data_IF_885656453790
#
_entry.id   IF_885656453790
#
_cell.length_a   1.000
_cell.length_b   1.000
_cell.length_c   1.000
_cell.angle_alpha   90.00
_cell.angle_beta   90.00
_cell.angle_gamma   90.00
#
_symmetry.space_group_name_H-M   'P 1'
#
loop_
_entity.id
_entity.type
_entity.pdbx_description
1 polymer ?
#
# COMPACT_ATOMS: atom_id res chain seq x y z
N UNK A 1 0.24 -5.72 1.42
CA UNK A 1 1.43 -6.39 2.01
C UNK A 1 1.80 -5.29 3.57
N UNK A 2 1.66 -5.68 4.68
CA UNK A 2 2.72 -4.68 5.36
C UNK A 2 3.56 -4.12 5.45
N UNK A 3 4.29 -2.92 5.14
CA UNK A 3 5.18 -2.40 4.92
C UNK A 3 5.95 -2.80 5.90
N UNK A 4 7.75 -3.56 6.07
CA UNK A 4 8.29 -3.82 7.27
C UNK A 4 9.07 -2.14 7.95
N UNK A 5 9.06 -2.58 9.20
CA UNK A 5 9.85 -1.55 10.22
C UNK A 5 11.03 -0.90 8.96
N UNK A 6 11.76 0.43 9.80
CA UNK A 6 12.61 0.61 9.07
C UNK A 6 13.88 -0.08 9.95
N UNK A 7 15.74 -0.16 9.65
CA UNK A 7 16.25 -0.88 10.53
C UNK A 7 16.63 0.01 11.75
N UNK A 8 16.09 1.67 11.68
CA UNK A 8 16.80 2.33 12.67
C UNK A 8 15.57 2.49 13.53
N UNK A 9 14.44 1.78 13.67
CA UNK A 9 13.45 1.39 14.89
C UNK A 9 14.10 0.75 15.57
N UNK A 10 13.25 1.30 17.06
CA UNK A 10 13.78 0.37 18.30
C UNK A 10 13.99 -1.19 18.57
N UNK A 11 14.68 -1.80 18.66
CA UNK A 11 14.86 -3.51 18.70
C UNK A 11 13.80 -3.66 20.17
N UNK A 12 13.95 -2.74 21.14
CA UNK A 12 12.81 -3.29 21.86
C UNK A 12 11.19 -2.49 21.73
N UNK A 13 11.40 -1.63 20.40
CA UNK A 13 9.67 -1.48 20.50
C UNK A 13 9.44 -2.65 19.61
N UNK A 14 10.05 -3.08 18.43
CA UNK A 14 9.80 -3.83 17.27
C UNK A 14 9.35 -5.08 18.05
N UNK A 15 10.19 -5.57 19.35
CA UNK A 15 10.17 -6.81 20.27
C UNK A 15 8.37 -6.65 20.87
N UNK A 16 8.31 -5.64 21.88
CA UNK A 16 7.07 -5.22 22.03
C UNK A 16 5.76 -5.26 21.75
N UNK A 17 5.83 -4.44 20.20
CA UNK A 17 4.85 -4.58 19.47
C UNK A 17 4.65 -5.79 18.95
N UNK A 18 5.29 -6.68 18.51
CA UNK A 18 4.79 -7.74 18.04
C UNK A 18 4.05 -8.74 19.30
N UNK A 19 4.65 -8.77 20.23
CA UNK A 19 3.85 -9.11 21.81
C UNK A 19 2.43 -9.10 21.90
N UNK A 20 2.54 -7.15 21.93
CA UNK A 20 1.37 -7.06 21.88
C UNK A 20 0.41 -7.18 21.17
N UNK A 21 0.25 -6.37 19.86
CA UNK A 21 -0.30 -6.74 18.53
C UNK A 21 -0.32 -7.95 18.03
N UNK A 22 -0.22 -9.17 18.00
CA UNK A 22 -0.37 -10.91 17.97
C UNK A 22 -1.12 -10.68 16.97
N UNK A 23 -2.63 -10.52 17.03
CA UNK A 23 -4.09 -9.97 16.08
C UNK A 23 -4.07 -9.99 15.43
N UNK A 24 -2.95 -8.13 15.41
CA UNK A 24 -2.78 -7.45 13.92
C UNK A 24 -2.36 -8.22 13.07
N UNK A 25 -1.16 -8.82 13.61
CA UNK A 25 -0.29 -9.53 12.61
C UNK A 25 -0.83 -10.64 12.15
N UNK A 26 -1.92 -11.20 13.06
CA UNK A 26 -2.70 -12.79 12.56
C UNK A 26 -3.49 -12.34 11.25
N UNK A 27 -4.28 -11.09 11.48
CA UNK A 27 -5.29 -10.61 10.48
C UNK A 27 -4.49 -10.21 9.32
N UNK A 28 -3.00 -9.86 9.53
CA UNK A 28 -2.37 -9.25 8.33
C UNK A 28 -1.64 -10.48 7.52
N UNK A 29 -1.57 -11.67 8.49
CA UNK A 29 -0.91 -12.77 7.88
C UNK A 29 -2.24 -13.53 6.90
N UNK A 30 -3.64 -13.92 7.57
CA UNK A 30 -4.79 -14.43 7.11
C UNK A 30 -5.19 -13.29 5.74
N UNK A 31 -4.81 -12.25 5.72
CA UNK A 31 -5.42 -11.28 4.63
C UNK A 31 -3.64 -11.99 3.66
N UNK A 32 -3.14 -12.04 3.68
CA UNK A 32 -1.89 -12.67 2.50
C UNK A 32 -2.10 -13.54 1.64
N UNK A 33 -3.28 -14.78 2.44
CA UNK A 33 -3.04 -15.80 2.17
C UNK A 33 -4.43 -15.46 0.86
N UNK A 34 -5.39 -14.32 1.47
CA UNK A 34 -6.34 -14.00 0.45
C UNK A 34 -8.23 -14.66 0.55
N UNK A 35 -8.31 -15.16 1.42
CA UNK A 35 -9.25 -16.19 1.90
C UNK A 35 -10.18 -15.38 2.70
N UNK A 36 -11.59 -14.96 2.17
CA UNK A 36 -12.65 -14.80 3.07
C UNK A 36 -12.69 -15.80 4.57
N UNK A 37 -12.96 -16.38 4.20
CA UNK A 37 -13.11 -17.61 5.43
C UNK A 37 -12.56 -17.34 6.86
N UNK A 38 -11.33 -17.67 6.01
CA UNK A 38 -9.95 -17.59 7.29
C UNK A 38 -9.95 -16.48 7.61
N UNK A 39 -10.18 -14.87 7.16
CA UNK A 39 -9.97 -13.78 7.62
C UNK A 39 -11.10 -13.54 8.61
N UNK A 40 -12.30 -13.57 8.35
CA UNK A 40 -13.72 -14.22 8.90
C UNK A 40 -13.55 -14.67 10.41
N UNK A 41 -13.15 -16.01 10.08
CA UNK A 41 -12.61 -16.74 11.38
C UNK A 41 -11.65 -15.71 12.52
N UNK A 42 -10.37 -15.41 11.37
CA UNK A 42 -9.68 -14.47 12.81
C UNK A 42 -9.91 -13.46 13.52
N UNK A 43 -10.78 -12.67 12.39
CA UNK A 43 -11.89 -11.58 13.08
C UNK A 43 -12.66 -11.85 14.35
N UNK A 44 -13.28 -12.83 14.01
CA UNK A 44 -14.47 -13.17 15.28
C UNK A 44 -13.45 -14.05 16.25
N UNK A 45 -12.22 -14.66 16.02
CA UNK A 45 -11.49 -14.88 17.82
C UNK A 45 -10.47 -13.86 18.13
N UNK A 46 -10.41 -12.89 17.20
CA UNK A 46 -9.42 -11.86 18.13
C UNK A 46 -10.60 -10.71 18.10
N UNK A 47 -12.12 -10.53 17.70
CA UNK A 47 -13.02 -9.19 18.29
C UNK A 47 -13.09 -8.59 19.25
N UNK A 48 -12.94 -9.44 20.66
CA UNK A 48 -12.90 -8.54 22.04
C UNK A 48 -11.46 -7.55 21.71
N UNK A 49 -10.61 -8.24 21.64
CA UNK A 49 -9.17 -7.68 21.75
C UNK A 49 -9.53 -6.03 20.43
N UNK A 50 -9.85 -6.12 19.63
CA UNK A 50 -10.77 -5.17 18.44
C UNK A 50 -11.27 -3.94 18.96
N UNK A 51 -12.49 -4.78 19.84
CA UNK A 51 -13.51 -3.41 20.48
C UNK A 51 -12.37 -2.94 21.34
N UNK A 52 -11.82 -3.80 22.25
CA UNK A 52 -10.90 -2.88 23.45
C UNK A 52 -9.77 -1.94 23.05
N UNK A 53 -9.44 -1.75 21.96
CA UNK A 53 -8.92 -1.26 21.19
C UNK A 53 -9.63 -0.12 20.05
N UNK A 54 -10.81 -0.07 19.88
CA UNK A 54 -11.74 0.83 19.25
C UNK A 54 -11.62 0.63 18.11
N UNK A 55 -11.02 0.00 17.16
CA UNK A 55 -10.30 -0.52 16.09
C UNK A 55 -11.39 -1.55 14.88
N UNK A 56 -12.60 -2.11 15.37
CA UNK A 56 -13.37 -2.67 14.57
C UNK A 56 -13.59 -2.31 13.26
N UNK A 57 -14.07 -0.79 13.00
CA UNK A 57 -14.36 -0.42 12.06
C UNK A 57 -13.34 -0.49 11.04
N UNK A 58 -12.21 -0.20 11.10
CA UNK A 58 -11.27 -0.69 10.51
C UNK A 58 -10.34 -2.15 9.83
N UNK A 59 -11.11 -2.63 10.66
CA UNK A 59 -10.77 -3.96 10.89
C UNK A 59 -12.10 -4.70 8.95
N UNK A 60 -13.70 -4.42 9.59
CA UNK A 60 -14.39 -4.80 8.57
C UNK A 60 -14.37 -3.84 7.62
N UNK A 61 -13.21 -2.54 7.30
CA UNK A 61 -12.58 -2.00 5.88
C UNK A 61 -11.49 -2.72 5.44
N UNK A 62 -10.79 -3.56 6.46
CA UNK A 62 -9.91 -4.57 6.10
C UNK A 62 -10.99 -6.13 4.87
N UNK A 63 -11.66 -6.17 5.85
CA UNK A 63 -12.68 -7.30 5.12
C UNK A 63 -13.32 -6.74 3.78
N UNK A 64 -13.42 -5.99 3.91
CA UNK A 64 -14.13 -5.18 2.46
C UNK A 64 -13.28 -4.86 1.33
N UNK A 65 -11.85 -3.98 1.51
CA UNK A 65 -10.88 -4.62 0.89
C UNK A 65 -10.20 -5.55 0.33
N UNK A 66 -10.40 -6.49 0.58
CA UNK A 66 -10.13 -7.93 0.36
C UNK A 66 -11.12 -8.30 -1.02
N UNK A 67 -12.38 -7.79 -1.41
CA UNK A 67 -12.93 -7.73 -3.00
C UNK A 67 -11.95 -7.13 -3.74
N UNK A 68 -11.81 -6.08 -3.56
CA UNK A 68 -11.09 -5.21 -4.11
C UNK A 68 -9.74 -5.24 -4.50
N UNK A 69 -8.93 -6.36 -3.52
CA UNK A 69 -7.31 -6.58 -3.99
C UNK A 69 -7.95 -8.28 -4.84
N UNK A 70 -8.95 -8.94 -4.40
CA UNK A 70 -9.18 -10.08 -5.42
C UNK A 70 -9.47 -9.69 -6.95
N UNK A 71 -10.52 -8.86 -7.04
CA UNK A 71 -10.60 -8.62 -8.33
C UNK A 71 -9.21 -7.74 -8.95
N UNK A 72 -8.55 -6.74 -8.54
CA UNK A 72 -7.67 -6.32 -8.85
C UNK A 72 -6.62 -7.38 -9.27
N UNK A 73 -6.08 -8.77 -8.83
CA UNK A 73 -5.78 -9.54 -8.54
C UNK A 73 -5.89 -10.33 -10.38
N UNK A 74 -7.20 -10.28 -10.49
CA UNK A 74 -7.29 -10.76 -11.85
C UNK A 74 -7.27 -10.04 -13.02
N UNK A 75 -7.25 -8.53 -12.66
CA UNK A 75 -6.67 -7.63 -14.10
C UNK A 75 -4.80 -7.64 -14.38
N UNK A 76 -4.58 -9.01 -13.52
CA UNK A 76 -3.08 -8.75 -13.72
C UNK A 76 -2.84 -10.18 -14.72
N UNK A 77 -3.88 -11.22 -14.63
CA UNK A 77 -3.86 -12.39 -15.70
C UNK A 77 -4.90 -12.60 -16.65
N UNK A 78 -5.70 -11.38 -16.54
CA UNK A 78 -6.81 -11.79 -17.49
C UNK A 78 -6.93 -10.55 -18.11
N UNK A 79 -7.49 -10.26 -19.70
CA UNK A 79 -7.73 -9.55 -20.03
C UNK A 79 -9.19 -9.26 -20.44
N UNK A 80 -9.93 -10.34 -20.19
CA UNK A 80 -11.33 -10.79 -20.20
C UNK A 80 -11.91 -11.69 -19.79
N UNK A 81 -12.60 -11.62 -18.29
CA UNK A 81 -13.29 -12.53 -17.63
C UNK A 81 -14.81 -12.58 -17.71
N UNK A 82 -15.21 -13.20 -17.69
CA UNK A 82 -17.19 -13.55 -17.22
C UNK A 82 -17.19 -12.87 -15.83
N UNK A 83 -18.43 -12.50 -15.59
CA UNK A 83 -19.16 -11.86 -14.48
C UNK A 83 -18.97 -12.81 -13.24
N UNK A 84 -19.18 -14.16 -14.03
CA UNK A 84 -19.80 -14.99 -12.75
C UNK A 84 -18.32 -15.39 -12.50
N UNK A 85 -17.17 -15.90 -13.11
CA UNK A 85 -15.91 -16.36 -12.90
C UNK A 85 -15.16 -15.17 -11.63
N UNK A 86 -15.51 -14.10 -12.34
CA UNK A 86 -15.30 -13.00 -10.72
C UNK A 86 -15.45 -12.42 -9.70
N UNK A 87 -17.14 -13.29 -9.66
CA UNK A 87 -17.76 -13.40 -8.43
C UNK A 87 -16.96 -14.52 -7.70
N UNK A 88 -16.79 -15.69 -8.36
CA UNK A 88 -16.25 -17.31 -7.84
C UNK A 88 -14.62 -16.90 -7.45
N UNK A 89 -14.11 -16.21 -7.74
CA UNK A 89 -13.04 -15.36 -7.86
C UNK A 89 -12.63 -15.09 -6.51
N UNK A 90 -13.60 -13.72 -6.86
CA UNK A 90 -13.69 -12.51 -5.20
C UNK A 90 -14.69 -13.46 -4.19
N UNK A 91 -15.23 -14.51 -4.68
CA UNK A 91 -15.78 -15.04 -3.17
C UNK A 91 -17.17 -14.33 -2.63
N UNK A 92 -17.51 -13.54 -3.98
CA UNK A 92 -19.18 -12.68 -4.16
C UNK A 92 -20.31 -14.31 -4.32
N UNK A 93 -21.50 -13.95 -3.93
CA UNK A 93 -22.36 -14.74 -3.84
C UNK A 93 -22.92 -14.20 -4.95
N UNK A 94 -23.31 -13.28 -6.15
CA UNK A 94 -23.87 -13.56 -7.12
C UNK A 94 -23.08 -12.82 -8.26
N UNK A 95 -23.49 -12.68 -9.44
CA UNK A 95 -22.49 -12.05 -10.39
C UNK A 95 -23.11 -10.51 -10.88
N UNK A 96 -24.41 -10.48 -9.88
CA UNK A 96 -24.41 -8.60 -9.86
C UNK A 96 -23.79 -8.42 -8.61
N UNK A 97 -23.70 -8.80 -7.45
CA UNK A 97 -22.43 -8.42 -6.90
C UNK A 97 -21.31 -7.94 -7.02
N UNK A 98 -20.87 -8.77 -8.23
CA UNK A 98 -19.58 -8.58 -8.83
C UNK A 98 -19.09 -7.77 -9.82
N UNK A 99 -20.68 -7.51 -10.24
CA UNK A 99 -20.39 -6.24 -11.31
C UNK A 99 -20.43 -4.55 -10.79
N UNK A 100 -21.29 -4.72 -9.60
CA UNK A 100 -21.76 -3.45 -8.75
C UNK A 100 -20.26 -3.12 -7.94
N UNK A 101 -19.22 -4.19 -7.52
CA UNK A 101 -18.34 -4.07 -7.31
C UNK A 101 -17.02 -3.57 -7.99
N UNK A 102 -17.45 -4.29 -9.24
CA UNK A 102 -16.00 -3.57 -10.45
C UNK A 102 -16.73 -2.54 -10.61
N UNK A 103 -17.73 -1.98 -11.04
CA UNK A 103 -18.36 -0.35 -10.81
C UNK A 103 -17.96 0.32 -9.99
N UNK A 104 -17.89 0.29 -9.01
CA UNK A 104 -17.46 1.22 -7.89
C UNK A 104 -16.10 0.90 -8.01
N UNK A 105 -15.43 -0.21 -8.48
CA UNK A 105 -13.59 0.43 -8.73
C UNK A 105 -13.51 1.21 -10.08
N UNK A 106 -14.28 0.72 -10.79
CA UNK A 106 -13.83 1.67 -11.84
C UNK A 106 -14.17 3.16 -11.48
N UNK A 107 -15.39 3.58 -11.06
CA UNK A 107 -15.65 5.13 -10.52
C UNK A 107 -14.52 5.44 -9.35
N UNK A 108 -14.20 4.63 -8.53
CA UNK A 108 -12.97 5.24 -7.75
C UNK A 108 -11.54 5.55 -8.10
N UNK A 109 -11.31 4.69 -9.84
CA UNK A 109 -10.83 4.98 -10.29
C UNK A 109 -9.27 3.75 -9.96
N UNK A 110 -9.79 2.92 -9.09
CA UNK A 110 -9.19 1.53 -8.79
C UNK A 110 -8.35 0.52 -9.65
N UNK A 111 -9.53 0.54 -10.34
CA UNK A 111 -9.37 -0.50 -12.08
C UNK A 111 -9.68 0.36 -13.53
N UNK A 112 -9.11 -0.04 -14.45
CA UNK A 112 -9.19 0.23 -15.96
C UNK A 112 -10.18 -0.73 -15.99
N UNK A 113 -11.53 -0.82 -16.03
CA UNK A 113 -12.55 -1.92 -16.72
C UNK A 113 -13.38 -1.21 -17.33
N UNK A 114 -13.76 -2.35 -18.38
CA UNK A 114 -15.30 -1.85 -18.92
C UNK A 114 -16.35 -3.50 -19.00
N UNK A 115 -17.69 -2.88 -18.42
CA UNK A 115 -18.49 -3.83 -18.46
C UNK A 115 -19.40 -4.70 -19.76
N UNK A 116 -19.13 -5.26 -20.24
CA UNK A 116 -20.31 -5.79 -20.88
C UNK A 116 -21.67 -6.53 -20.53
N UNK A 117 -22.70 -5.70 -20.48
CA UNK A 117 -24.28 -6.39 -19.39
C UNK A 117 -24.55 -7.28 -20.46
N UNK A 118 -24.27 -7.47 -21.97
CA UNK A 118 -24.96 -8.49 -22.78
C UNK A 118 -24.28 -9.97 -22.78
N UNK A 119 -23.18 -9.74 -22.79
CA UNK A 119 -22.09 -11.07 -23.31
C UNK A 119 -22.06 -11.44 -21.37
N UNK A 120 -22.29 -10.94 -20.12
CA UNK A 120 -21.83 -10.57 -19.15
C UNK A 120 -20.23 -10.79 -19.28
N UNK A 121 -19.38 -10.38 -19.32
CA UNK A 121 -18.06 -9.85 -19.53
C UNK A 121 -17.32 -9.15 -18.86
N UNK A 122 -16.72 -9.22 -17.75
CA UNK A 122 -15.56 -7.52 -17.51
C UNK A 122 -14.24 -8.06 -19.13
N UNK A 123 -14.07 -6.79 -19.54
CA UNK A 123 -13.05 -6.08 -20.36
C UNK A 123 -11.44 -5.40 -19.57
N UNK A 124 -10.76 -5.87 -19.37
CA UNK A 124 -9.79 -5.35 -17.89
C UNK A 124 -8.76 -4.16 -19.14
N UNK A 125 -8.25 -3.17 -18.85
CA UNK A 125 -7.57 -2.47 -19.60
C UNK A 125 -6.20 -1.94 -18.70
N UNK A 126 -4.89 -1.91 -19.84
CA UNK A 126 -3.99 -1.61 -18.86
C UNK A 126 -3.89 -0.11 -18.88
N UNK A 127 -3.45 0.50 -17.85
CA UNK A 127 -3.69 2.24 -17.45
C UNK A 127 -3.42 3.17 -18.65
N UNK A 128 -4.51 3.47 -18.58
CA UNK A 128 -4.71 4.56 -19.61
C UNK A 128 -3.19 5.37 -19.90
N UNK A 129 -2.83 5.84 -18.69
CA UNK A 129 -2.06 6.64 -19.04
C UNK A 129 -0.39 6.88 -20.29
N UNK A 130 -0.55 7.16 -21.11
CA UNK A 130 0.57 7.15 -22.27
C UNK A 130 1.87 7.93 -22.13
N UNK A 131 1.97 8.90 -21.12
CA UNK A 131 2.64 10.09 -20.76
C UNK A 131 2.95 10.47 -22.20
N UNK A 132 1.70 11.02 -23.05
CA UNK A 132 1.98 11.74 -24.07
C UNK A 132 1.07 13.29 -24.32
N UNK A 133 0.21 12.97 -22.62
CA UNK A 133 -0.76 14.24 -22.41
C UNK A 133 0.38 15.36 -22.01
N UNK A 134 -0.19 16.84 -22.66
CA UNK A 134 -0.17 18.12 -21.73
C UNK A 134 -0.12 17.65 -20.21
N UNK A 135 -1.25 17.14 -19.83
CA UNK A 135 -1.62 17.16 -18.45
C UNK A 135 -0.62 16.11 -17.50
N UNK A 136 0.36 15.86 -17.83
CA UNK A 136 1.24 15.06 -17.34
C UNK A 136 2.69 15.58 -16.67
N UNK A 137 2.29 16.96 -17.69
CA UNK A 137 3.40 18.33 -17.50
C UNK A 137 3.61 18.60 -15.81
N UNK A 138 2.19 19.57 -15.84
CA UNK A 138 1.67 19.61 -14.49
C UNK A 138 2.45 19.10 -13.19
N UNK A 139 1.93 17.53 -13.37
CA UNK A 139 2.42 16.01 -12.15
C UNK A 139 3.70 16.11 -11.93
N UNK A 140 4.62 16.41 -13.16
CA UNK A 140 6.25 16.36 -13.21
C UNK A 140 6.81 17.13 -12.71
N UNK A 141 6.24 18.41 -13.05
CA UNK A 141 6.90 19.76 -12.54
C UNK A 141 6.53 20.16 -11.01
N UNK A 142 5.59 19.48 -10.36
CA UNK A 142 5.45 19.60 -8.75
C UNK A 142 6.27 18.56 -8.54
N UNK A 143 6.95 17.34 -9.07
CA UNK A 143 8.06 16.30 -8.66
C UNK A 143 8.99 17.04 -8.37
N UNK A 144 9.37 17.92 -9.78
CA UNK A 144 10.57 18.69 -9.35
C UNK A 144 10.66 19.70 -9.12
N UNK A 145 9.94 20.05 -8.39
CA UNK A 145 9.75 21.75 -7.52
C UNK A 145 10.10 20.69 -5.84
N UNK A 146 9.02 19.48 -5.55
CA UNK A 146 9.38 19.21 -4.23
C UNK A 146 10.87 18.58 -3.94
N UNK A 147 11.45 18.01 -5.39
CA UNK A 147 12.82 17.33 -5.26
C UNK A 147 13.86 18.60 -5.33
N UNK A 148 13.54 19.79 -5.82
CA UNK A 148 13.95 21.09 -5.70
C UNK A 148 14.58 21.07 -4.01
N UNK A 149 13.12 21.42 -3.82
CA UNK A 149 13.31 21.82 -1.98
C UNK A 149 13.75 21.28 -1.28
N UNK A 150 13.67 19.49 -1.53
CA UNK A 150 14.29 19.01 -0.75
C UNK A 150 16.09 19.00 -0.87
N UNK A 151 16.29 19.01 -2.22
CA UNK A 151 17.77 18.83 -2.68
C UNK A 151 18.21 20.38 -1.19
N UNK A 152 17.71 21.51 -1.49
CA UNK A 152 17.87 22.56 -0.76
C UNK A 152 17.91 22.36 0.84
N UNK A 153 16.80 21.78 1.14
CA UNK A 153 17.42 21.31 2.76
C UNK A 153 18.41 20.62 2.52
N UNK A 154 18.33 19.70 2.08
CA UNK A 154 20.21 18.77 1.99
C UNK A 154 20.98 19.95 2.03
N UNK A 155 21.15 20.69 1.02
CA UNK A 155 22.26 21.29 1.10
C UNK A 155 22.42 22.16 2.25
N UNK A 156 21.20 22.79 2.78
CA UNK A 156 21.25 23.66 4.13
C UNK A 156 21.93 22.57 5.54
N UNK A 157 21.46 21.59 5.53
CA UNK A 157 21.77 20.54 6.53
C UNK A 157 23.47 20.36 6.20
N UNK A 158 24.22 20.13 5.10
CA UNK A 158 25.30 19.98 5.10
C UNK A 158 25.85 20.98 5.37
N UNK A 159 26.02 22.39 4.83
CA UNK A 159 26.58 23.58 5.34
C UNK A 159 26.26 23.60 6.68
N UNK A 160 24.91 23.04 7.90
CA UNK A 160 25.44 23.45 8.97
C UNK A 160 25.92 22.52 9.81
N UNK A 161 26.37 21.13 9.19
CA UNK A 161 27.18 19.94 9.63
C UNK A 161 28.84 20.45 9.68
N UNK A 162 28.83 21.33 8.50
CA UNK A 162 30.26 21.33 7.58
C UNK A 162 30.69 22.24 9.07
N UNK A 163 29.71 23.42 9.14
CA UNK A 163 30.22 24.49 10.26
C UNK A 163 30.35 23.96 11.37
N UNK A 164 29.42 22.68 11.88
CA UNK A 164 29.73 22.39 13.35
C UNK A 164 31.04 22.25 14.08
N UNK A 165 31.49 22.64 14.90
CA UNK A 165 32.79 22.43 15.27
C UNK A 165 32.38 20.64 16.37
N UNK A 166 31.70 20.66 16.39
CA UNK A 166 31.90 18.65 17.09
C UNK A 166 31.99 17.50 15.68
N UNK A 167 31.42 18.10 14.80
CA UNK A 167 32.00 17.96 13.12
C UNK A 167 32.96 17.46 12.72
N UNK A 168 33.78 19.11 12.60
CA UNK A 168 35.32 19.22 12.68
C UNK A 168 36.09 18.73 13.16
N UNK A 169 36.12 18.88 14.46
CA UNK A 169 36.62 18.31 15.49
C UNK A 169 37.17 16.53 15.41
N UNK A 170 35.80 16.28 14.83
CA UNK A 170 35.99 14.17 14.41
C UNK A 170 36.53 14.57 12.72
N UNK A 171 36.19 15.13 11.98
CA UNK A 171 36.80 14.69 10.59
C UNK A 171 38.71 15.17 10.79
N UNK A 172 38.86 15.97 11.70
CA UNK A 172 40.27 16.62 11.79
C UNK A 172 40.82 15.74 12.52
N UNK A 173 40.63 14.84 13.46
CA UNK A 173 41.15 13.47 13.62
C UNK A 173 41.70 12.46 12.89
N UNK A 174 40.63 12.39 12.27
CA UNK A 174 41.48 10.78 10.93
C UNK A 174 41.59 11.51 10.14
N UNK A 175 41.97 12.54 9.42
CA UNK A 175 43.35 13.05 8.80
C UNK A 175 44.56 12.45 9.52
N UNK A 176 45.62 11.99 9.04
CA UNK A 176 46.86 11.69 9.39
C UNK A 176 47.00 12.87 9.31
N UNK A 177 48.18 13.63 10.21
CA UNK A 177 48.99 14.46 9.68
C UNK A 177 49.92 14.04 8.19
N UNK A 178 49.47 15.21 7.61
CA UNK A 178 50.19 14.76 6.21
C UNK A 178 52.12 15.70 6.84
N UNK A 179 52.56 14.61 7.24
CA UNK A 179 53.83 15.24 8.00
C UNK A 179 54.63 14.96 6.41
N UNK A 180 54.91 16.67 6.35
CA UNK A 180 56.01 16.77 4.46
C UNK A 180 57.63 16.73 5.15
#
# INVERSE_FOLDING_TARGET
QVPPFPKYTSSTAQRNLKKHTQPYIDLANCYAIGTFSELGVCIQTNLEKFQSDSNVGLVKQVLSSLYKRNIQRLTQTYLTLSLQDVANAAQLKTPNDAEMHVLQMIQDGETSASINQKDGMVSFHEDPEQYKTCGMIEPIDSLIQRLMELSKKLSSLDEQISCDPAHLKRVGKERPRLDW
#
